data_IF_092285452427
#
_entry.id   IF_092285452427
#
_cell.length_a   1.000
_cell.length_b   1.000
_cell.length_c   1.000
_cell.angle_alpha   90.00
_cell.angle_beta   90.00
_cell.angle_gamma   90.00
#
_symmetry.space_group_name_H-M   'P 1'
#
loop_
_entity.id
_entity.type
_entity.pdbx_description
1 polymer ?
#
# COMPACT_ATOMS: atom_id res chain seq x y z
N UNK A 1 51.76 -37.08 -8.62
CA UNK A 1 51.98 -36.50 -7.27
C UNK A 1 52.31 -35.08 -7.27
N UNK A 2 51.04 -34.25 -7.51
CA UNK A 2 51.40 -32.97 -8.20
C UNK A 2 50.01 -32.24 -7.24
N UNK A 3 50.52 -30.96 -6.49
CA UNK A 3 49.19 -29.96 -6.54
C UNK A 3 48.16 -29.85 -5.38
N UNK A 4 47.38 -30.85 -4.81
CA UNK A 4 46.30 -31.14 -4.02
C UNK A 4 46.81 -30.38 -2.48
N UNK A 5 48.05 -30.86 -1.84
CA UNK A 5 48.20 -30.56 -0.40
C UNK A 5 48.79 -29.50 0.01
N UNK A 6 48.46 -28.44 -0.78
CA UNK A 6 48.68 -26.92 -0.43
C UNK A 6 47.38 -25.97 0.30
N UNK A 7 46.37 -26.51 0.14
CA UNK A 7 44.92 -25.51 0.62
C UNK A 7 44.40 -25.72 1.97
N UNK A 8 45.11 -26.34 2.47
CA UNK A 8 44.62 -27.04 3.42
C UNK A 8 44.52 -26.77 5.16
N UNK A 9 45.58 -25.22 5.33
CA UNK A 9 46.59 -25.07 6.68
C UNK A 9 46.07 -23.55 6.64
N UNK A 10 44.81 -23.02 5.98
CA UNK A 10 44.85 -21.47 6.33
C UNK A 10 43.56 -21.16 7.01
N UNK A 11 43.06 -21.92 7.21
CA UNK A 11 41.43 -21.70 7.77
C UNK A 11 41.50 -21.95 9.58
N UNK A 12 42.45 -22.06 10.08
CA UNK A 12 42.82 -22.00 11.75
C UNK A 12 43.34 -20.44 12.47
N UNK A 13 42.80 -19.83 12.05
CA UNK A 13 43.13 -18.52 13.23
C UNK A 13 42.44 -17.06 12.76
N UNK A 14 40.93 -16.79 13.22
CA UNK A 14 40.42 -15.86 13.36
C UNK A 14 39.48 -16.34 14.70
N UNK A 15 40.30 -16.67 16.31
CA UNK A 15 39.26 -16.96 17.78
C UNK A 15 39.33 -15.24 18.01
N UNK A 16 37.79 -14.74 18.52
CA UNK A 16 37.89 -14.49 19.53
C UNK A 16 38.03 -12.62 19.71
N UNK A 17 37.23 -11.43 19.69
CA UNK A 17 37.14 -10.87 21.10
C UNK A 17 36.20 -9.69 20.50
N UNK A 18 35.16 -9.53 21.57
CA UNK A 18 34.45 -8.56 21.02
C UNK A 18 33.13 -8.80 22.13
N UNK A 19 33.32 -8.83 23.09
CA UNK A 19 32.38 -8.56 24.56
C UNK A 19 32.84 -7.04 24.66
N UNK A 20 31.56 -6.17 25.03
CA UNK A 20 31.36 -4.97 26.15
C UNK A 20 30.55 -3.87 24.95
N UNK A 21 29.81 -3.50 24.72
CA UNK A 21 29.63 -1.73 25.41
C UNK A 21 27.53 -1.91 25.28
N UNK A 22 27.45 -2.45 26.50
CA UNK A 22 25.99 -1.78 26.76
C UNK A 22 26.15 -0.65 27.00
N UNK A 23 25.36 0.45 26.78
CA UNK A 23 24.90 1.88 26.98
C UNK A 23 23.39 1.52 27.37
N UNK A 24 23.57 2.06 28.57
CA UNK A 24 21.73 2.37 29.45
C UNK A 24 21.79 3.97 29.44
N UNK A 25 21.01 3.76 28.36
CA UNK A 25 20.09 5.29 28.59
C UNK A 25 18.94 5.39 29.61
N UNK A 26 19.24 6.35 31.05
CA UNK A 26 18.36 6.48 31.81
C UNK A 26 17.75 8.09 31.35
N UNK A 27 16.32 7.86 31.06
CA UNK A 27 15.02 8.94 30.83
C UNK A 27 15.54 9.52 32.29
N UNK A 28 15.45 10.70 32.20
CA UNK A 28 14.92 11.55 33.86
C UNK A 28 13.94 12.53 33.00
N UNK A 29 13.14 11.90 33.96
CA UNK A 29 11.48 13.26 33.84
C UNK A 29 11.64 14.06 34.69
N UNK A 30 11.88 15.07 34.32
CA UNK A 30 11.42 17.19 34.80
C UNK A 30 10.01 16.92 34.83
N UNK A 31 9.64 16.82 36.07
CA UNK A 31 8.25 17.13 36.55
C UNK A 31 8.51 18.64 37.12
N UNK A 32 7.91 19.66 36.24
CA UNK A 32 7.58 20.90 36.56
C UNK A 32 6.16 21.64 37.12
N UNK A 33 6.33 21.73 38.56
CA UNK A 33 5.30 22.17 39.01
C UNK A 33 4.68 23.40 38.76
N UNK A 34 3.00 23.52 38.55
CA UNK A 34 3.07 25.07 38.69
C UNK A 34 2.53 25.55 39.95
N UNK A 35 2.81 26.80 40.70
CA UNK A 35 2.54 27.52 41.46
C UNK A 35 0.95 27.78 41.49
N UNK A 36 0.17 27.75 42.42
CA UNK A 36 -1.23 28.94 42.17
C UNK A 36 -0.69 29.95 42.86
N UNK A 37 -1.42 31.20 42.32
CA UNK A 37 -1.65 32.35 43.07
C UNK A 37 -2.85 33.39 42.33
N UNK A 38 -3.52 33.90 42.93
CA UNK A 38 -4.10 35.50 42.67
C UNK A 38 -5.48 34.88 42.54
N UNK A 39 -6.32 35.24 43.81
CA UNK A 39 -7.95 35.66 43.12
C UNK A 39 -7.94 36.81 43.47
N UNK A 40 -8.76 37.81 42.52
CA UNK A 40 -9.57 39.09 42.20
C UNK A 40 -10.83 38.76 42.27
N UNK A 41 -11.29 39.24 43.28
CA UNK A 41 -13.16 40.16 43.32
C UNK A 41 -13.10 40.77 42.03
N UNK A 42 -13.71 40.61 41.39
CA UNK A 42 -14.63 42.13 40.49
C UNK A 42 -15.70 42.41 41.09
N UNK A 43 -16.07 43.40 41.02
CA UNK A 43 -17.47 43.74 41.90
C UNK A 43 -18.81 44.07 40.58
N UNK A 44 -19.84 43.24 41.34
CA UNK A 44 -21.26 43.74 40.19
C UNK A 44 -21.55 45.03 40.03
N UNK A 45 -21.41 45.52 39.15
CA UNK A 45 -22.92 46.55 38.15
C UNK A 45 -23.77 46.00 37.85
N UNK A 46 -24.93 46.08 38.56
CA UNK A 46 -26.44 46.24 37.96
C UNK A 46 -26.38 47.10 37.28
N UNK A 47 -26.62 46.70 35.54
CA UNK A 47 -27.64 47.75 34.61
C UNK A 47 -28.79 46.94 34.14
N UNK A 48 -29.70 47.68 34.35
CA UNK A 48 -31.04 47.11 34.11
C UNK A 48 -30.84 47.03 32.02
N UNK A 49 -31.10 46.30 31.71
CA UNK A 49 -31.40 46.02 30.03
C UNK A 49 -32.77 45.89 29.65
N UNK A 50 -33.08 46.59 28.81
CA UNK A 50 -34.49 46.32 28.34
C UNK A 50 -34.72 45.57 27.79
N UNK A 51 -35.91 44.34 28.39
CA UNK A 51 -36.40 43.97 26.86
C UNK A 51 -36.70 43.68 25.77
N UNK A 52 -36.20 44.07 24.94
CA UNK A 52 -36.63 43.78 23.37
C UNK A 52 -37.20 42.09 22.94
N UNK A 53 -38.02 41.73 22.85
CA UNK A 53 -38.20 40.31 22.69
C UNK A 53 -38.32 40.62 20.84
N UNK A 54 -37.09 40.21 20.55
CA UNK A 54 -36.84 39.36 19.01
C UNK A 54 -37.33 38.14 18.59
N UNK A 55 -38.31 37.96 18.08
CA UNK A 55 -38.41 36.63 17.47
C UNK A 55 -37.54 35.79 17.02
N UNK A 56 -37.24 34.70 18.18
CA UNK A 56 -36.58 33.99 17.17
C UNK A 56 -37.03 32.79 16.27
N UNK A 57 -36.79 33.29 14.77
CA UNK A 57 -36.64 32.74 13.59
C UNK A 57 -35.74 31.38 14.06
N UNK A 58 -36.48 29.78 14.36
CA UNK A 58 -35.56 28.95 14.04
C UNK A 58 -34.76 28.41 12.90
N UNK A 59 -33.57 28.98 12.56
CA UNK A 59 -33.26 28.48 11.71
C UNK A 59 -32.74 27.16 12.09
N UNK A 60 -33.01 25.79 10.88
CA UNK A 60 -32.97 24.39 10.84
C UNK A 60 -31.34 24.93 10.80
N UNK A 61 -30.09 24.30 11.69
CA UNK A 61 -29.02 23.82 11.55
C UNK A 61 -28.85 22.64 10.80
N UNK A 62 -28.64 22.22 9.33
CA UNK A 62 -28.71 21.64 9.47
C UNK A 62 -26.90 20.85 9.45
N UNK A 63 -27.22 19.95 10.30
CA UNK A 63 -26.01 19.04 10.92
C UNK A 63 -25.00 18.69 9.62
N UNK A 64 -24.49 19.28 9.33
CA UNK A 64 -23.28 18.32 8.36
C UNK A 64 -22.57 17.61 8.78
N UNK A 65 -23.44 16.89 9.03
CA UNK A 65 -22.46 15.54 9.72
C UNK A 65 -21.31 15.26 8.27
N UNK A 66 -20.03 15.22 7.82
CA UNK A 66 -19.48 14.74 6.93
C UNK A 66 -19.57 13.24 7.55
N UNK A 67 -20.37 12.17 6.48
CA UNK A 67 -20.09 10.98 6.52
C UNK A 67 -19.14 10.75 5.85
N UNK A 68 -17.75 10.25 6.57
CA UNK A 68 -16.71 9.82 5.80
C UNK A 68 -17.02 8.86 4.97
N UNK A 69 -16.29 8.98 3.72
CA UNK A 69 -16.63 7.82 2.47
C UNK A 69 -16.15 6.81 3.13
N UNK A 70 -16.70 5.54 2.82
CA UNK A 70 -16.14 4.38 2.79
C UNK A 70 -15.01 3.79 1.85
N UNK A 71 -13.85 3.24 2.73
CA UNK A 71 -13.00 2.50 1.58
C UNK A 71 -13.76 0.83 0.96
N UNK A 72 -14.02 1.13 -0.42
CA UNK A 72 -13.79 -0.42 -0.41
C UNK A 72 -12.97 -1.40 -1.24
N UNK A 73 -12.93 -2.59 -0.82
CA UNK A 73 -12.00 -3.43 -1.37
C UNK A 73 -12.52 -4.86 -1.70
N UNK A 74 -12.59 -5.06 -3.35
CA UNK A 74 -13.27 -5.59 -3.73
C UNK A 74 -12.14 -6.65 -4.54
N UNK A 75 -11.85 -8.09 -4.10
CA UNK A 75 -11.20 -9.20 -4.71
C UNK A 75 -12.22 -9.37 -5.98
N UNK A 76 -11.07 -9.73 -7.09
CA UNK A 76 -11.92 -9.57 -8.65
C UNK A 76 -11.56 -11.01 -9.06
N UNK A 77 -10.47 -11.78 -8.22
CA UNK A 77 -9.98 -13.06 -8.18
C UNK A 77 -8.92 -13.15 -7.04
N UNK A 78 -9.16 -14.62 -6.87
CA UNK A 78 -8.02 -15.37 -6.18
C UNK A 78 -8.65 -15.32 -4.27
N UNK A 79 -10.02 -15.40 -4.27
CA UNK A 79 -11.03 -15.74 -3.49
C UNK A 79 -11.34 -17.10 -4.05
N UNK A 80 -11.44 -18.26 -2.64
CA UNK A 80 -11.41 -19.34 -3.04
C UNK A 80 -11.13 -19.98 -4.46
N UNK A 81 -10.00 -19.75 -4.97
CA UNK A 81 -9.50 -20.41 -5.86
C UNK A 81 -7.83 -19.87 -5.80
N UNK A 82 -6.98 -21.01 -6.98
CA UNK A 82 -5.65 -20.89 -7.03
C UNK A 82 -5.89 -19.79 -7.93
N UNK A 83 -4.44 -18.68 -7.84
CA UNK A 83 -4.80 -17.87 -8.99
C UNK A 83 -5.02 -16.56 -9.19
N UNK A 84 -5.08 -16.39 -10.45
CA UNK A 84 -6.28 -14.88 -10.83
C UNK A 84 -5.88 -13.68 -9.39
N UNK A 85 -4.58 -13.77 -8.43
CA UNK A 85 -4.85 -12.60 -7.58
C UNK A 85 -4.92 -10.98 -7.86
N UNK A 86 -5.95 -10.27 -7.55
CA UNK A 86 -5.93 -9.00 -8.25
C UNK A 86 -7.53 -8.87 -7.24
N UNK A 87 -6.95 -7.44 -6.43
CA UNK A 87 -7.87 -7.08 -5.27
C UNK A 87 -7.81 -5.48 -5.96
N UNK A 88 -9.03 -4.96 -5.83
CA UNK A 88 -9.29 -3.49 -6.21
C UNK A 88 -9.40 -2.39 -4.61
N UNK A 89 -8.96 -1.72 -4.45
CA UNK A 89 -9.02 -0.66 -3.35
C UNK A 89 -9.96 0.75 -4.26
N UNK A 90 -10.69 1.20 -3.62
CA UNK A 90 -11.62 2.15 -4.04
C UNK A 90 -12.03 3.01 -3.08
N UNK A 91 -11.24 4.41 -3.11
CA UNK A 91 -12.04 5.46 -2.21
C UNK A 91 -12.39 6.71 -2.70
N UNK A 92 -13.71 6.66 -2.90
CA UNK A 92 -14.47 8.10 -3.81
C UNK A 92 -14.14 7.66 -5.25
N UNK A 93 -13.58 8.72 -5.80
CA UNK A 93 -13.26 8.63 -7.39
C UNK A 93 -11.84 8.34 -7.40
N UNK A 94 -10.94 7.33 -6.75
CA UNK A 94 -9.79 6.86 -6.95
C UNK A 94 -9.48 5.30 -6.48
N UNK A 95 -8.92 4.98 -7.62
CA UNK A 95 -9.30 3.35 -7.73
C UNK A 95 -7.60 2.84 -7.76
N UNK A 96 -6.87 1.94 -6.74
CA UNK A 96 -5.62 1.07 -7.17
C UNK A 96 -6.17 -0.19 -7.42
N UNK A 97 -5.14 -1.14 -8.01
CA UNK A 97 -5.53 -2.09 -8.35
C UNK A 97 -4.09 -2.33 -7.58
N UNK A 98 -4.70 -3.70 -7.11
CA UNK A 98 -3.20 -4.99 -6.09
C UNK A 98 -3.03 -5.94 -7.13
N UNK A 99 -1.91 -6.44 -7.70
CA UNK A 99 -1.45 -7.30 -8.48
C UNK A 99 -2.77 -7.60 -9.61
N UNK A 100 -2.20 -8.38 -10.39
CA UNK A 100 -3.05 -8.71 -12.18
C UNK A 100 -2.58 -10.15 -12.30
N UNK A 101 -3.03 -11.07 -11.89
CA UNK A 101 -2.18 -12.56 -11.97
C UNK A 101 -3.28 -13.14 -12.89
N UNK A 102 -2.93 -14.32 -13.50
CA UNK A 102 -3.25 -15.33 -14.22
C UNK A 102 -3.93 -16.88 -13.25
N UNK A 103 -4.35 -17.46 -13.86
CA UNK A 103 -4.55 -19.22 -13.09
C UNK A 103 -4.35 -19.95 -14.11
N UNK A 104 -3.73 -20.83 -14.43
CA UNK A 104 -3.50 -22.50 -15.00
C UNK A 104 -4.81 -23.05 -15.38
N UNK A 105 -5.37 -23.16 -16.26
CA UNK A 105 -6.67 -23.99 -16.77
C UNK A 105 -6.09 -25.49 -15.70
N UNK A 106 -7.58 -25.77 -15.59
CA UNK A 106 -7.56 -27.34 -15.11
C UNK A 106 -7.60 -28.30 -15.40
N UNK A 107 -7.50 -29.36 -15.39
CA UNK A 107 -7.61 -30.48 -16.76
C UNK A 107 -8.76 -30.94 -17.46
N UNK A 108 -9.84 -30.29 -17.06
CA UNK A 108 -11.25 -30.42 -17.56
C UNK A 108 -11.79 -29.30 -18.50
N UNK A 109 -10.39 -28.44 -18.81
CA UNK A 109 -10.54 -26.79 -19.38
C UNK A 109 -9.58 -27.17 -20.93
N UNK A 110 -10.36 -28.47 -21.41
CA UNK A 110 -9.61 -28.48 -22.57
C UNK A 110 -9.54 -27.42 -23.87
N UNK A 111 -8.62 -27.18 -24.24
CA UNK A 111 -8.26 -25.97 -25.39
C UNK A 111 -8.01 -24.71 -24.62
N UNK A 112 -7.80 -24.69 -23.46
CA UNK A 112 -7.76 -23.38 -22.78
C UNK A 112 -6.48 -23.09 -22.12
N UNK A 113 -5.70 -22.37 -22.83
CA UNK A 113 -4.38 -21.98 -22.06
C UNK A 113 -3.95 -21.25 -20.77
N UNK A 114 -4.71 -20.30 -20.66
CA UNK A 114 -4.79 -19.09 -19.97
C UNK A 114 -6.01 -19.00 -19.07
N UNK A 115 -6.10 -18.93 -18.13
CA UNK A 115 -7.49 -17.78 -16.98
C UNK A 115 -7.12 -16.56 -16.84
N UNK A 116 -8.08 -15.66 -17.16
CA UNK A 116 -7.33 -14.59 -16.50
C UNK A 116 -8.84 -13.81 -15.52
N UNK A 117 -8.43 -12.68 -14.79
CA UNK A 117 -9.99 -12.66 -14.02
C UNK A 117 -10.87 -11.69 -14.82
N UNK A 118 -11.85 -11.73 -14.19
CA UNK A 118 -13.30 -10.60 -14.87
C UNK A 118 -13.06 -9.23 -14.51
N UNK A 119 -11.98 -8.42 -15.59
CA UNK A 119 -11.97 -6.68 -15.39
C UNK A 119 -12.72 -5.53 -15.62
N UNK A 120 -14.38 -6.51 -15.98
CA UNK A 120 -15.38 -5.62 -16.30
C UNK A 120 -15.95 -4.36 -15.39
N UNK A 121 -15.29 -4.89 -13.71
CA UNK A 121 -15.54 -3.98 -13.12
C UNK A 121 -14.42 -2.57 -13.42
N UNK A 122 -13.19 -3.00 -13.76
CA UNK A 122 -12.35 -1.85 -14.39
C UNK A 122 -12.74 -1.17 -15.18
N UNK A 123 -12.96 -1.59 -16.13
CA UNK A 123 -13.46 -1.35 -17.59
C UNK A 123 -14.25 -0.06 -17.34
N UNK A 124 -15.31 -0.21 -16.60
CA UNK A 124 -16.72 0.48 -16.23
C UNK A 124 -15.95 1.56 -15.45
N UNK A 125 -14.86 1.32 -14.55
CA UNK A 125 -14.51 2.86 -13.92
C UNK A 125 -13.06 2.86 -13.77
N UNK A 126 -12.65 2.93 -15.42
CA UNK A 126 -11.55 3.49 -15.87
C UNK A 126 -10.39 4.62 -15.46
N UNK A 127 -11.56 5.52 -15.46
CA UNK A 127 -11.27 7.48 -15.34
C UNK A 127 -10.95 7.16 -14.14
N UNK A 128 -11.00 6.30 -12.59
CA UNK A 128 -10.88 6.39 -11.74
C UNK A 128 -9.78 5.34 -10.88
N UNK A 129 -9.27 4.73 -12.64
CA UNK A 129 -7.68 3.86 -11.79
C UNK A 129 -6.40 4.95 -12.01
N UNK A 130 -5.63 5.20 -10.49
CA UNK A 130 -4.67 5.86 -10.58
C UNK A 130 -3.45 4.62 -10.59
N UNK A 131 -3.59 3.72 -10.28
CA UNK A 131 -2.29 2.83 -10.32
C UNK A 131 -2.61 1.16 -10.66
N UNK A 132 -1.71 0.29 -10.70
CA UNK A 132 -1.80 -1.04 -10.81
C UNK A 132 -0.40 -1.16 -9.96
N UNK A 133 -0.62 -1.39 -8.96
CA UNK A 133 0.53 -2.00 -7.64
C UNK A 133 0.72 -3.55 -7.71
N UNK A 134 2.13 -4.03 -7.89
CA UNK A 134 2.90 -5.00 -7.84
C UNK A 134 3.30 -5.34 -6.38
N UNK A 135 2.76 -6.60 -5.67
CA UNK A 135 3.86 -7.01 -4.43
C UNK A 135 4.58 -7.89 -4.98
N UNK A 136 4.77 -9.03 -5.85
CA UNK A 136 6.33 -9.79 -6.96
C UNK A 136 5.71 -10.53 -7.99
N UNK A 137 6.50 -10.83 -8.46
CA UNK A 137 6.77 -11.43 -9.82
C UNK A 137 6.33 -12.85 -10.30
N UNK A 138 5.35 -13.67 -9.42
CA UNK A 138 5.01 -14.61 -9.57
C UNK A 138 3.65 -14.04 -10.94
N UNK A 139 3.33 -15.24 -11.64
CA UNK A 139 2.44 -15.63 -12.20
C UNK A 139 1.01 -15.15 -12.54
N UNK A 140 1.13 -16.01 -10.86
CA UNK A 140 -0.70 -15.72 -10.52
C UNK A 140 -0.75 -14.08 -9.42
N UNK A 141 0.25 -13.39 -9.63
CA UNK A 141 -0.03 -12.06 -9.37
C UNK A 141 0.59 -11.40 -10.72
N UNK A 142 1.64 -11.52 -11.58
CA UNK A 142 1.87 -10.34 -12.70
C UNK A 142 1.32 -10.99 -14.33
N UNK A 143 0.42 -12.13 -14.18
CA UNK A 143 0.42 -13.08 -15.46
C UNK A 143 -0.43 -12.06 -16.40
N UNK A 144 -1.54 -11.73 -15.65
CA UNK A 144 -2.49 -11.39 -16.64
C UNK A 144 -2.26 -9.66 -16.99
N UNK A 145 -0.99 -8.67 -16.60
CA UNK A 145 -1.17 -7.35 -16.71
C UNK A 145 -1.12 -7.08 -18.06
N UNK A 146 -0.65 -8.09 -19.26
CA UNK A 146 -0.65 -7.87 -20.71
C UNK A 146 -2.29 -7.74 -21.44
N UNK A 147 -3.06 -8.55 -20.82
CA UNK A 147 -4.24 -8.46 -20.90
C UNK A 147 -5.65 -6.91 -20.19
N UNK A 148 -4.71 -6.71 -19.18
CA UNK A 148 -5.23 -5.50 -18.49
C UNK A 148 -5.03 -4.39 -19.33
N UNK A 149 -3.68 -4.06 -19.73
CA UNK A 149 -3.13 -2.83 -20.21
C UNK A 149 -4.10 -3.02 -21.69
N UNK A 150 -4.14 -4.00 -22.75
CA UNK A 150 -5.15 -3.81 -23.56
C UNK A 150 -6.28 -2.97 -23.84
N UNK A 151 -6.85 -3.02 -22.30
CA UNK A 151 -8.35 -2.37 -22.24
C UNK A 151 -7.98 -0.79 -21.43
N UNK A 152 -6.86 -0.84 -20.60
CA UNK A 152 -7.12 0.07 -19.25
C UNK A 152 -5.40 0.20 -19.48
N UNK A 153 -4.81 1.72 -19.41
CA UNK A 153 -3.55 1.84 -19.44
C UNK A 153 -3.64 2.72 -18.01
N UNK A 154 -2.67 2.17 -17.05
CA UNK A 154 -2.25 2.18 -16.22
C UNK A 154 -0.73 2.46 -16.18
N UNK A 155 0.10 3.45 -14.90
CA UNK A 155 1.25 3.02 -14.42
C UNK A 155 1.22 1.90 -13.53
N UNK A 156 2.29 0.89 -13.52
CA UNK A 156 2.41 -0.02 -12.99
C UNK A 156 3.51 0.27 -12.04
N UNK A 157 3.37 0.05 -10.89
CA UNK A 157 4.46 0.25 -9.52
C UNK A 157 5.44 -0.90 -8.86
N UNK A 158 6.37 -1.48 -9.38
CA UNK A 158 6.95 -2.34 -8.67
C UNK A 158 8.55 -2.68 -8.47
N UNK A 159 8.82 -3.83 -7.69
CA UNK A 159 10.24 -3.62 -7.43
C UNK A 159 11.60 -3.94 -8.20
N UNK A 160 12.42 -3.57 -8.88
CA UNK A 160 13.27 -4.04 -8.69
C UNK A 160 13.10 -5.31 -10.11
N UNK A 161 13.31 -6.68 -9.70
CA UNK A 161 13.23 -8.20 -10.32
C UNK A 161 11.87 -8.09 -10.89
N UNK A 162 10.38 -7.72 -10.34
CA UNK A 162 9.71 -7.94 -10.64
C UNK A 162 9.30 -6.73 -12.16
N UNK A 163 9.69 -5.68 -12.06
CA UNK A 163 9.91 -4.62 -13.24
C UNK A 163 10.43 -5.31 -14.22
N UNK A 164 11.46 -6.32 -13.97
CA UNK A 164 12.25 -7.00 -14.90
C UNK A 164 11.47 -8.40 -16.10
N UNK A 165 10.84 -8.63 -14.82
CA UNK A 165 9.70 -10.19 -15.05
C UNK A 165 8.44 -9.46 -16.18
N UNK A 166 8.15 -8.64 -15.63
CA UNK A 166 7.09 -7.64 -16.71
C UNK A 166 7.57 -6.88 -17.56
N UNK A 167 8.48 -6.56 -17.74
CA UNK A 167 9.04 -6.05 -19.09
C UNK A 167 9.00 -6.84 -19.90
N UNK A 168 9.45 -8.27 -19.96
CA UNK A 168 9.51 -9.73 -21.07
C UNK A 168 7.98 -9.71 -21.16
N UNK A 169 7.22 -9.70 -20.47
CA UNK A 169 5.49 -9.73 -20.57
C UNK A 169 5.27 -8.70 -21.56
N UNK A 170 6.01 -7.17 -21.21
CA UNK A 170 4.78 -6.27 -22.13
C UNK A 170 5.86 -6.51 -23.63
N UNK A 171 7.31 -6.57 -23.69
CA UNK A 171 8.04 -7.28 -24.95
C UNK A 171 6.84 -7.98 -25.71
N UNK A 172 6.64 -9.54 -25.22
CA UNK A 172 6.19 -10.58 -25.84
C UNK A 172 4.45 -9.88 -26.24
N UNK A 173 4.28 -8.95 -25.66
CA UNK A 173 2.73 -8.30 -25.89
C UNK A 173 2.75 -6.88 -27.07
N UNK A 174 3.91 -6.48 -27.15
CA UNK A 174 4.19 -5.24 -27.99
C UNK A 174 3.63 -3.63 -26.93
N UNK A 175 3.42 -3.98 -25.58
CA UNK A 175 3.09 -2.94 -24.75
C UNK A 175 4.25 -2.44 -24.48
N UNK A 176 5.54 -2.21 -24.31
CA UNK A 176 6.36 -1.72 -23.66
C UNK A 176 6.55 -0.06 -24.30
N UNK A 177 5.99 -0.34 -24.73
CA UNK A 177 6.23 1.74 -25.53
C UNK A 177 4.95 2.43 -25.08
N UNK A 178 3.72 1.85 -24.62
CA UNK A 178 2.75 2.16 -24.14
C UNK A 178 2.23 2.28 -22.75
N UNK A 179 3.40 1.99 -22.14
CA UNK A 179 2.99 1.37 -20.52
C UNK A 179 3.93 1.84 -19.85
N UNK A 180 3.27 2.88 -18.81
CA UNK A 180 4.33 3.14 -17.95
C UNK A 180 4.86 2.53 -16.74
N UNK A 181 5.97 1.71 -16.65
CA UNK A 181 6.72 0.51 -15.04
C UNK A 181 8.00 1.51 -14.60
N UNK A 182 7.21 2.01 -13.54
CA UNK A 182 7.90 2.31 -12.31
C UNK A 182 8.81 1.44 -11.63
N UNK A 183 10.09 1.84 -11.56
CA UNK A 183 10.86 0.45 -10.68
C UNK A 183 10.45 1.49 -9.46
N UNK A 184 10.24 1.04 -8.15
CA UNK A 184 10.20 1.16 -6.35
C UNK A 184 11.14 0.37 -5.55
N UNK A 185 11.97 1.31 -4.32
CA UNK A 185 12.36 0.40 -3.37
C UNK A 185 11.75 -0.39 -2.33
N UNK A 186 12.11 -0.87 -2.06
CA UNK A 186 11.22 -1.54 -0.46
C UNK A 186 11.61 -0.45 0.43
N UNK A 187 10.28 0.12 0.96
CA UNK A 187 10.57 1.40 2.29
C UNK A 187 9.91 2.61 1.50
N UNK A 188 9.98 2.85 -0.13
CA UNK A 188 9.46 4.08 -0.76
C UNK A 188 8.02 4.02 -0.72
N UNK A 189 7.41 5.30 -0.85
CA UNK A 189 6.05 5.57 -0.59
C UNK A 189 5.51 6.10 -1.80
N UNK A 190 4.33 5.31 -2.81
CA UNK A 190 4.59 5.47 -3.51
C UNK A 190 2.75 6.37 -3.38
N UNK A 191 2.56 7.54 -3.99
CA UNK A 191 1.07 8.51 -4.14
C UNK A 191 0.15 7.93 -4.75
N UNK A 192 -0.81 7.59 -4.97
CA UNK A 192 -1.73 7.62 -6.36
C UNK A 192 -3.04 8.09 -5.99
N UNK A 193 -3.68 9.11 -6.29
CA UNK A 193 -4.65 10.07 -6.04
C UNK A 193 -4.82 10.39 -4.66
N UNK A 194 -6.12 9.45 -3.92
CA UNK A 194 -6.02 9.82 -2.17
C UNK A 194 -5.33 8.52 -1.74
N UNK A 195 -5.07 7.26 -2.22
CA UNK A 195 -3.88 6.93 -1.46
C UNK A 195 -2.76 7.04 -1.29
N UNK A 196 -1.97 6.71 -0.55
CA UNK A 196 -0.63 6.37 -0.30
C UNK A 196 -0.28 4.50 0.41
N UNK A 197 0.88 4.56 -0.87
CA UNK A 197 1.08 2.80 -0.70
C UNK A 197 2.60 2.86 -0.07
N UNK A 198 2.80 2.17 0.75
CA UNK A 198 4.19 2.07 1.18
C UNK A 198 4.55 0.27 1.33
N UNK A 199 6.09 0.48 0.41
CA UNK A 199 6.48 -0.95 -0.09
C UNK A 199 7.56 -1.71 0.84
N UNK A 200 6.81 -2.30 1.88
CA UNK A 200 7.35 -3.09 3.03
C UNK A 200 7.89 -4.48 2.21
N UNK A 201 9.11 -4.87 3.14
CA UNK A 201 9.57 -5.22 2.61
C UNK A 201 9.06 -7.05 3.50
N UNK A 202 9.11 -8.06 2.43
CA UNK A 202 8.48 -9.21 2.81
C UNK A 202 9.26 -10.52 2.44
N UNK A 203 9.29 -11.71 3.10
CA UNK A 203 10.39 -12.67 2.62
C UNK A 203 9.40 -13.39 1.80
N UNK A 204 9.56 -14.04 1.06
CA UNK A 204 8.23 -14.85 -0.25
C UNK A 204 9.52 -16.25 -0.65
N UNK A 205 9.25 -17.09 -1.45
CA UNK A 205 9.80 -18.27 -2.75
C UNK A 205 10.45 -17.02 -3.61
N UNK A 206 10.24 -16.06 -3.85
CA UNK A 206 10.86 -15.04 -5.05
C UNK A 206 11.36 -13.67 -4.06
N UNK A 207 12.65 -13.61 -4.56
CA UNK A 207 13.61 -11.55 -4.74
C UNK A 207 12.37 -10.94 -4.50
N UNK A 208 12.90 -10.30 -3.45
CA UNK A 208 12.07 -8.84 -4.06
C UNK A 208 10.43 -8.34 -4.06
N UNK A 209 10.17 -9.53 -2.92
CA UNK A 209 8.66 -9.90 -2.51
C UNK A 209 8.07 -8.56 -1.46
N UNK A 210 7.04 -7.87 -1.89
CA UNK A 210 6.67 -6.51 -0.70
C UNK A 210 5.52 -6.83 -0.53
N UNK A 211 4.88 -6.64 1.52
CA UNK A 211 3.73 -6.37 1.81
C UNK A 211 3.35 -5.13 1.61
N UNK A 212 2.11 -4.72 1.49
CA UNK A 212 1.79 -3.07 1.21
C UNK A 212 1.46 -2.72 2.46
N UNK A 213 1.30 -1.16 2.83
CA UNK A 213 0.65 -0.29 3.68
C UNK A 213 0.09 0.35 3.01
N UNK A 214 -1.37 0.37 2.65
CA UNK A 214 -2.37 1.44 1.68
C UNK A 214 -3.38 1.97 2.79
N UNK A 215 -2.57 3.66 2.93
CA UNK A 215 -3.06 4.37 3.57
C UNK A 215 -4.00 5.53 2.54
N UNK A 216 -5.42 5.40 3.37
CA UNK A 216 -6.26 6.11 2.35
C UNK A 216 -7.03 7.09 3.83
N UNK A 217 -7.73 8.03 3.52
CA UNK A 217 -8.31 9.06 4.50
C UNK A 217 -9.66 7.97 5.33
N UNK A 218 -9.76 6.99 4.61
CA UNK A 218 -10.88 5.85 5.77
C UNK A 218 -10.10 4.97 6.37
N UNK A 219 -8.40 5.00 6.64
CA UNK A 219 -8.00 4.45 7.77
C UNK A 219 -6.37 3.79 6.71
N UNK A 220 -5.94 3.17 7.14
CA UNK A 220 -4.49 1.79 6.43
C UNK A 220 -4.90 0.33 6.57
N UNK A 221 -4.83 -0.17 5.48
CA UNK A 221 -4.83 -1.80 5.24
C UNK A 221 -3.70 -2.60 4.97
N UNK A 222 -2.84 -3.38 5.58
CA UNK A 222 -1.98 -4.44 5.51
C UNK A 222 -2.49 -5.23 4.54
N UNK A 223 -1.53 -5.56 2.99
CA UNK A 223 -1.82 -6.12 2.32
C UNK A 223 -0.66 -7.05 2.18
N UNK A 224 -0.69 -8.83 2.50
CA UNK A 224 0.23 -9.64 2.80
C UNK A 224 0.26 -10.38 1.62
#
# INVERSE_FOLDING_TARGET
MTEEKKNLDNERKVGTNSQRRRKNYTTKTKQEAVKQTGTEKVKQTRTKANTRKTKKGTAKQEDFRFKPSSLKIIPLGGLHEIGKNITVFEYENDIIIVDCGLAFPEDDMLGIDLVIPDISYLEKNKDKIRALIITHGHEDHIGAIPYLLKKINVPIYATRLTCGLIRNKLEEHKLVKSTKLVEVKQGEVVKAGKFSVEFIRSSHSIPDSVALAIKSPAGTVIHT
#
